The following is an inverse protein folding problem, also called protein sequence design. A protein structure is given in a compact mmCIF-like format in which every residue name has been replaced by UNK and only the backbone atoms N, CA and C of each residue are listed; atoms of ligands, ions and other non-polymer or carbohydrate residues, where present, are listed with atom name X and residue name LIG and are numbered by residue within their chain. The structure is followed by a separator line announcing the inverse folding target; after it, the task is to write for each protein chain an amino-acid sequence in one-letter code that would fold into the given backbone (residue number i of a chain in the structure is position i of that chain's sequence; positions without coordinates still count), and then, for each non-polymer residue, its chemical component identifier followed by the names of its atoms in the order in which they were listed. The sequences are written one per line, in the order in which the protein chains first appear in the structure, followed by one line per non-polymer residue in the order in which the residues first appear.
data_IF_806437339455
#
_entry.id   IF_806437339455
#
_cell.length_a   1.000
_cell.length_b   1.000
_cell.length_c   1.000
_cell.angle_alpha   90.00
_cell.angle_beta   90.00
_cell.angle_gamma   90.00
#
_symmetry.space_group_name_H-M   'P 1'
#
loop_
_entity.id
_entity.type
_entity.pdbx_description
1 polymer ?
#
# COMPACT_ATOMS: atom_id res chain seq x y z
N UNK A 1 16.99 15.92 1.23
CA UNK A 1 18.40 15.34 0.82
C UNK A 1 17.96 13.79 1.22
N UNK A 2 17.71 13.14 0.94
CA UNK A 2 17.67 11.55 1.04
C UNK A 2 19.09 11.32 0.69
N UNK A 3 19.49 10.88 2.17
CA UNK A 3 21.19 10.07 1.87
C UNK A 3 21.26 9.34 0.87
N UNK A 4 21.63 9.08 -0.21
CA UNK A 4 22.66 8.09 -0.58
C UNK A 4 23.98 7.57 0.03
N UNK A 5 23.43 6.39 0.79
CA UNK A 5 24.78 5.81 1.63
C UNK A 5 24.30 4.08 0.55
N UNK A 6 24.99 3.54 -0.24
CA UNK A 6 25.08 2.55 -0.49
C UNK A 6 26.05 1.36 0.42
N UNK A 7 25.22 0.78 1.44
CA UNK A 7 25.59 -0.48 1.71
C UNK A 7 24.09 -1.45 1.68
N UNK A 8 24.76 -2.14 0.43
CA UNK A 8 23.70 -3.60 0.11
C UNK A 8 23.90 -4.15 1.72
N UNK A 9 22.75 -4.01 2.40
CA UNK A 9 22.56 -5.13 3.41
C UNK A 9 22.28 -6.23 3.03
N UNK A 10 23.40 -7.20 3.25
CA UNK A 10 23.15 -8.57 3.17
C UNK A 10 22.31 -9.07 4.35
N UNK A 11 20.92 -9.36 3.45
CA UNK A 11 19.76 -10.14 4.76
C UNK A 11 20.49 -10.94 5.59
N UNK A 12 19.98 -10.50 6.39
CA UNK A 12 20.17 -12.00 7.57
C UNK A 12 19.51 -12.95 7.43
N UNK A 13 19.94 -14.22 8.42
CA UNK A 13 18.67 -15.39 7.87
C UNK A 13 17.91 -15.46 8.45
N UNK A 14 17.36 -14.49 9.23
CA UNK A 14 16.31 -13.90 10.34
C UNK A 14 15.14 -13.06 9.21
N UNK A 15 16.08 -12.25 8.70
CA UNK A 15 15.27 -11.12 7.75
C UNK A 15 14.78 -11.78 6.05
N UNK A 16 15.56 -12.86 5.71
CA UNK A 16 15.31 -14.27 4.96
C UNK A 16 13.79 -15.17 5.52
N UNK A 17 14.00 -15.73 6.49
CA UNK A 17 13.12 -16.39 7.23
C UNK A 17 11.35 -15.37 7.75
N UNK A 18 11.73 -13.93 8.13
CA UNK A 18 10.38 -13.19 8.24
C UNK A 18 10.10 -12.58 6.55
N UNK A 19 10.55 -12.77 5.82
CA UNK A 19 10.03 -12.70 4.30
C UNK A 19 9.54 -13.32 3.73
N UNK A 20 10.22 -14.92 4.08
CA UNK A 20 9.41 -16.16 3.43
C UNK A 20 7.84 -16.27 4.31
N UNK A 21 8.21 -15.77 5.44
CA UNK A 21 6.83 -15.92 6.26
C UNK A 21 5.81 -15.17 5.59
N UNK A 22 6.21 -13.74 5.85
CA UNK A 22 5.52 -12.69 5.18
C UNK A 22 4.25 -13.18 3.89
N UNK A 23 5.29 -14.18 2.72
CA UNK A 23 4.68 -13.92 1.29
C UNK A 23 4.19 -15.32 1.58
N UNK A 24 4.52 -16.05 2.33
CA UNK A 24 3.64 -17.14 2.87
C UNK A 24 1.96 -17.12 3.67
N UNK A 25 2.14 -15.89 3.86
CA UNK A 25 0.84 -15.58 5.04
C UNK A 25 0.49 -16.08 5.96
N UNK A 26 1.88 -16.29 6.73
CA UNK A 26 2.35 -16.94 8.35
C UNK A 26 2.46 -15.80 8.98
N UNK A 27 1.14 -14.91 9.09
CA UNK A 27 1.36 -13.29 9.97
C UNK A 27 1.59 -13.52 11.52
N UNK A 28 1.51 -14.96 11.87
CA UNK A 28 1.41 -15.14 13.56
C UNK A 28 3.39 -15.50 13.80
N UNK A 29 4.12 -15.74 12.82
CA UNK A 29 5.54 -15.67 12.66
C UNK A 29 5.85 -13.89 12.70
N UNK A 30 5.37 -13.89 12.52
CA UNK A 30 5.67 -12.31 12.21
C UNK A 30 5.50 -11.16 13.30
N UNK A 31 6.57 -10.40 14.04
CA UNK A 31 6.71 -9.49 15.18
C UNK A 31 5.51 -8.51 15.10
N UNK A 32 4.67 -8.31 16.04
CA UNK A 32 2.97 -7.32 15.88
C UNK A 32 3.24 -5.74 15.50
N UNK A 33 4.89 -5.16 15.46
CA UNK A 33 4.72 -4.31 14.87
C UNK A 33 4.76 -4.09 13.21
N UNK A 34 5.36 -5.08 12.76
CA UNK A 34 5.38 -5.24 11.83
C UNK A 34 4.13 -6.02 10.69
N UNK A 35 3.02 -5.91 11.54
CA UNK A 35 1.58 -6.76 11.13
C UNK A 35 0.41 -6.28 12.04
N UNK A 36 0.32 -5.26 11.90
CA UNK A 36 -0.93 -4.07 12.98
C UNK A 36 -1.79 -5.56 12.47
N UNK A 37 -2.85 -5.08 13.21
CA UNK A 37 -4.20 -5.85 13.68
C UNK A 37 -5.02 -4.89 12.79
N UNK A 38 -5.00 -4.21 11.79
CA UNK A 38 -5.94 -3.38 11.05
C UNK A 38 -7.21 -4.18 10.72
N UNK A 39 -8.49 -3.41 10.64
CA UNK A 39 -9.92 -4.22 9.98
C UNK A 39 -10.15 -4.19 8.71
N UNK A 40 -9.21 -3.44 8.03
CA UNK A 40 -9.29 -2.95 6.42
C UNK A 40 -7.61 -3.46 5.50
N UNK A 41 -8.04 -4.39 5.13
CA UNK A 41 -6.46 -3.86 3.74
C UNK A 41 -6.84 -2.87 2.99
N UNK A 42 -5.18 -2.21 3.05
CA UNK A 42 -5.56 -0.56 2.47
C UNK A 42 -4.61 -0.82 1.44
N UNK A 43 -4.66 -0.53 0.41
CA UNK A 43 -3.68 -0.02 -1.09
C UNK A 43 -3.56 1.39 -1.05
N UNK A 44 -2.30 2.09 -1.03
CA UNK A 44 -2.08 3.16 -1.30
C UNK A 44 -1.66 3.18 -3.04
N UNK A 45 -1.92 3.98 -3.64
CA UNK A 45 -1.47 4.40 -5.07
C UNK A 45 -0.78 5.62 -5.11
N UNK A 46 0.39 5.35 -4.88
CA UNK A 46 1.80 6.34 -5.04
C UNK A 46 2.24 6.05 -6.76
N UNK A 47 1.77 6.47 -8.00
CA UNK A 47 1.65 6.71 -9.09
C UNK A 47 2.01 8.04 -9.92
N UNK A 48 2.80 8.62 -11.13
CA UNK A 48 2.27 9.86 -11.59
C UNK A 48 0.82 9.42 -12.54
N UNK A 49 0.12 10.81 -11.86
CA UNK A 49 -1.37 10.79 -12.60
C UNK A 49 -1.73 10.76 -13.82
N UNK A 50 -0.33 11.47 -14.55
CA UNK A 50 -1.29 11.90 -16.20
C UNK A 50 -0.13 10.48 -16.33
N UNK A 51 0.65 9.87 -15.96
CA UNK A 51 1.16 8.51 -16.99
C UNK A 51 -0.17 6.90 -16.28
N UNK A 52 -0.78 7.37 -15.36
CA UNK A 52 -1.75 5.90 -14.78
C UNK A 52 -2.95 6.14 -15.25
N UNK A 53 -3.29 7.29 -15.86
CA UNK A 53 -5.02 7.59 -15.71
C UNK A 53 -5.53 6.00 -16.32
N UNK A 54 -5.12 5.63 -17.01
CA UNK A 54 -5.92 3.98 -17.81
C UNK A 54 -6.11 3.09 -17.05
N UNK A 55 -4.63 2.90 -16.59
CA UNK A 55 -4.83 2.07 -15.37
C UNK A 55 -5.43 1.62 -13.46
N UNK A 56 -5.23 3.30 -13.30
CA UNK A 56 -6.37 3.94 -12.34
C UNK A 56 -7.63 3.34 -12.39
N UNK A 57 -8.47 3.69 -13.79
CA UNK A 57 -9.74 3.58 -14.54
C UNK A 57 -9.64 2.01 -14.39
N UNK A 58 -9.15 1.71 -15.21
CA UNK A 58 -9.17 0.31 -15.21
C UNK A 58 -9.81 -0.65 -13.59
N UNK A 59 -8.25 -0.28 -13.11
CA UNK A 59 -8.63 -1.32 -11.84
C UNK A 59 -9.68 -0.71 -10.85
N UNK A 60 -10.37 1.05 -10.96
CA UNK A 60 -11.18 0.98 -10.15
C UNK A 60 -12.80 0.21 -10.66
N UNK A 61 -12.64 0.13 -12.04
CA UNK A 61 -14.18 -0.31 -12.79
C UNK A 61 -13.70 -1.63 -12.80
N UNK A 62 -13.14 -2.29 -12.40
CA UNK A 62 -12.50 -4.04 -12.84
C UNK A 62 -12.37 -4.98 -11.69
N UNK A 63 -11.85 -4.41 -10.68
CA UNK A 63 -10.57 -4.79 -10.05
C UNK A 63 -10.96 -4.48 -8.33
N UNK A 64 -11.20 -3.18 -8.48
CA UNK A 64 -11.45 -2.91 -6.69
C UNK A 64 -12.92 -3.40 -6.03
N UNK A 65 -13.79 -3.72 -7.02
CA UNK A 65 -15.33 -4.07 -6.72
C UNK A 65 -14.63 -5.54 -6.51
N UNK A 66 -14.13 -6.32 -6.72
CA UNK A 66 -14.10 -7.75 -6.53
C UNK A 66 -12.94 -7.69 -5.28
N UNK A 67 -12.14 -7.33 -5.18
CA UNK A 67 -11.12 -7.11 -4.25
C UNK A 67 -11.87 -6.78 -2.88
N UNK A 68 -12.79 -5.71 -3.02
CA UNK A 68 -13.84 -5.89 -1.83
C UNK A 68 -14.84 -6.61 -1.23
N UNK A 69 -15.30 -7.13 -2.48
CA UNK A 69 -16.19 -8.57 -2.29
C UNK A 69 -15.48 -9.64 -1.69
N UNK A 70 -14.15 -10.07 -1.99
CA UNK A 70 -12.99 -11.24 -1.60
C UNK A 70 -13.12 -11.08 -0.25
N UNK A 71 -12.26 -9.52 0.01
CA UNK A 71 -11.96 -9.56 1.66
C UNK A 71 -13.15 -9.71 2.65
N UNK A 72 -14.31 -8.88 1.76
CA UNK A 72 -15.65 -8.99 2.75
C UNK A 72 -15.85 -10.33 3.26
N UNK A 73 -16.29 -11.77 2.03
CA UNK A 73 -16.58 -12.41 2.03
C UNK A 73 -15.84 -14.06 3.01
N UNK A 74 -14.69 -13.58 2.34
CA UNK A 74 -13.46 -14.98 2.94
C UNK A 74 -13.03 -14.51 4.52
N UNK A 75 -13.13 -13.06 4.74
CA UNK A 75 -11.96 -12.60 5.42
C UNK A 75 -12.27 -11.82 7.01
N UNK A 76 -13.84 -11.34 6.08
CA UNK A 76 -14.60 -10.16 7.28
C UNK A 76 -13.69 -9.16 7.45
N UNK A 77 -12.94 -8.25 6.21
CA UNK A 77 -11.93 -7.35 6.06
C UNK A 77 -12.62 -6.32 5.10
N UNK A 78 -12.58 -5.07 5.74
CA UNK A 78 -12.87 -4.20 4.61
C UNK A 78 -11.51 -4.08 3.40
N UNK A 79 -11.83 -3.65 2.21
CA UNK A 79 -10.82 -3.37 0.91
C UNK A 79 -11.36 -1.53 0.92
N UNK A 80 -10.07 -0.75 1.13
CA UNK A 80 -9.94 0.38 0.90
C UNK A 80 -8.42 0.75 -0.24
N UNK A 81 -9.26 1.96 -0.84
CA UNK A 81 -7.62 1.99 -1.69
C UNK A 81 -8.05 3.60 -1.61
N UNK A 82 -6.63 4.18 -1.56
CA UNK A 82 -6.10 5.60 -1.36
C UNK A 82 -5.49 6.09 -2.37
N UNK A 83 -6.33 6.62 -3.30
CA UNK A 83 -5.91 7.24 -4.74
C UNK A 83 -6.47 8.68 -4.82
N UNK A 84 -5.30 9.69 -4.07
CA UNK A 84 -5.44 10.91 -4.12
C UNK A 84 -6.26 12.03 -5.31
N UNK A 85 -5.74 11.53 -6.07
CA UNK A 85 -5.99 11.96 -7.84
C UNK A 85 -7.58 12.46 -8.09
N UNK A 86 -8.02 10.62 -7.26
CA UNK A 86 -9.11 10.45 -7.92
C UNK A 86 -10.59 11.75 -7.84
N UNK A 87 -11.12 12.35 -8.25
CA UNK A 87 -11.95 13.72 -8.21
C UNK A 87 -10.90 14.81 -8.10
N UNK A 88 -10.14 14.54 -8.20
CA UNK A 88 -8.81 16.16 -8.03
C UNK A 88 -8.39 16.54 -9.50
N UNK A 89 -8.80 17.54 -9.63
CA UNK A 89 -8.68 18.62 -11.09
C UNK A 89 -7.10 18.20 -11.39
N UNK A 90 -6.65 18.02 -12.92
CA UNK A 90 -5.24 18.42 -12.99
C UNK A 90 -4.51 19.37 -12.39
N UNK A 91 -4.73 20.31 -12.42
CA UNK A 91 -3.81 21.64 -11.85
C UNK A 91 -3.58 21.63 -10.25
N UNK A 92 -4.59 20.40 -9.49
CA UNK A 92 -3.50 20.63 -7.92
C UNK A 92 -3.25 19.14 -7.77
N UNK A 93 -3.02 18.35 -8.59
CA UNK A 93 -2.02 17.49 -8.21
C UNK A 93 -0.81 17.62 -7.88
N UNK A 94 -0.12 18.62 -8.15
CA UNK A 94 1.05 19.21 -7.93
C UNK A 94 1.14 20.36 -6.60
N UNK A 95 0.09 20.69 -5.98
CA UNK A 95 -0.04 21.53 -5.18
C UNK A 95 0.21 21.06 -3.89
N UNK A 96 0.96 21.97 -3.01
CA UNK A 96 1.62 21.62 -1.72
C UNK A 96 0.95 21.17 -0.40
N UNK A 97 -0.44 21.33 -0.71
CA UNK A 97 -1.14 20.81 0.17
C UNK A 97 -1.80 19.10 -0.16
N UNK A 98 -1.89 19.03 -1.43
CA UNK A 98 -2.07 17.70 -1.74
C UNK A 98 -0.85 16.95 -1.59
N UNK A 99 0.36 17.39 -1.47
CA UNK A 99 1.59 16.45 -1.06
C UNK A 99 1.62 15.90 0.36
N UNK A 100 1.00 17.38 1.35
CA UNK A 100 1.18 17.13 2.65
C UNK A 100 0.19 15.84 2.95
N UNK A 101 -1.20 16.12 2.43
CA UNK A 101 -2.03 15.14 2.48
C UNK A 101 -1.42 13.55 1.79
N UNK A 102 -0.94 13.66 0.82
CA UNK A 102 -0.27 12.19 0.51
C UNK A 102 0.55 11.60 1.76
N UNK A 103 1.45 12.34 2.05
CA UNK A 103 2.68 11.74 3.54
C UNK A 103 1.70 11.17 4.32
N UNK A 104 0.93 12.33 4.94
CA UNK A 104 -0.40 11.96 6.04
C UNK A 104 -1.27 10.51 5.54
N UNK A 105 -1.85 10.21 4.51
CA UNK A 105 -2.14 9.30 4.37
C UNK A 105 -1.41 7.88 3.99
N UNK A 106 -0.60 8.26 3.48
CA UNK A 106 0.91 6.74 3.56
C UNK A 106 0.76 6.36 4.66
N UNK A 107 1.34 7.48 5.87
CA UNK A 107 1.38 6.97 7.18
C UNK A 107 0.26 6.76 7.92
N UNK A 108 -0.96 6.73 7.67
CA UNK A 108 -2.01 6.21 8.04
C UNK A 108 -1.91 5.11 7.59
N UNK A 109 -1.88 4.42 6.83
CA UNK A 109 -1.83 3.36 5.59
C UNK A 109 -0.98 2.22 6.26
N UNK A 110 0.08 2.84 6.42
CA UNK A 110 1.18 1.78 7.34
C UNK A 110 0.89 1.37 8.64
N UNK A 111 0.07 2.68 9.41
CA UNK A 111 -0.13 1.87 11.08
C UNK A 111 -1.48 1.10 11.30
N UNK A 112 -2.35 1.39 10.20
CA UNK A 112 -3.84 1.22 10.09
C UNK A 112 -4.28 -0.38 9.23
N UNK A 113 -3.96 -0.19 8.42
CA UNK A 113 -3.82 -1.42 7.22
C UNK A 113 -3.41 -2.78 8.03
N UNK A 114 -4.35 -4.18 7.49
CA UNK A 114 -4.20 -5.58 8.03
C UNK A 114 -3.09 -5.75 7.49
N UNK A 115 -2.04 -6.52 8.59
CA UNK A 115 -0.74 -7.05 8.15
C UNK A 115 0.12 -6.27 7.63
N UNK A 116 1.41 -7.23 6.70
CA UNK A 116 2.51 -6.75 6.35
C UNK A 116 2.48 -5.39 5.77
N UNK A 117 3.18 -4.73 5.17
CA UNK A 117 3.31 -3.61 4.55
C UNK A 117 4.21 -4.16 2.80
N UNK A 118 3.43 -4.13 1.78
CA UNK A 118 4.22 -4.37 0.87
C UNK A 118 4.44 -3.12 -0.19
N UNK A 119 5.17 -3.35 -0.95
CA UNK A 119 5.77 -1.84 -2.15
C UNK A 119 5.76 -2.76 -3.22
N UNK A 120 4.93 -2.86 -4.16
CA UNK A 120 4.87 -3.86 -5.42
C UNK A 120 5.43 -2.31 -7.03
N UNK A 121 6.34 -2.56 -7.58
CA UNK A 121 6.17 -1.88 -8.63
C UNK A 121 5.95 -2.76 -9.87
N UNK A 122 5.06 -1.91 -10.83
CA UNK A 122 4.75 -2.12 -12.58
C UNK A 122 5.88 -1.34 -13.55
N UNK A 123 6.43 -2.45 -14.22
CA UNK A 123 7.25 -2.32 -15.41
C UNK A 123 6.59 -2.28 -16.07
#
# INVERSE_FOLDING_TARGET
MWPTGGAGKVSSPRDSALRRAAFSGNLSALPSHLAPSGRSVRVFVSTNPEDTVAERSALREHIYPKLREFCRENYGLEFQVIDLYWGVEPEEWHSPELQKTRMRLLEDCLKTSAGPCFVVGIK
#
